data_IF_960080864214
#
_entry.id   IF_960080864214
#
_cell.length_a   1.000
_cell.length_b   1.000
_cell.length_c   1.000
_cell.angle_alpha   90.00
_cell.angle_beta   90.00
_cell.angle_gamma   90.00
#
_symmetry.space_group_name_H-M   'P 1'
#
loop_
_entity.id
_entity.type
_entity.pdbx_description
1 polymer ?
#
# COMPACT_ATOMS: atom_id res chain seq x y z
N UNK A 1 18.14 0.82 26.56
CA UNK A 1 17.47 -0.31 26.45
C UNK A 1 16.49 -0.03 25.18
N UNK A 2 15.17 0.48 25.87
CA UNK A 2 14.75 0.49 24.75
C UNK A 2 14.51 1.15 23.37
N UNK A 3 15.69 2.24 22.79
CA UNK A 3 16.32 1.87 21.52
C UNK A 3 17.40 1.31 20.73
N UNK A 4 17.17 0.72 21.17
CA UNK A 4 18.40 -0.54 21.10
C UNK A 4 17.41 -1.97 20.09
N UNK A 5 16.03 -2.38 20.86
CA UNK A 5 15.19 -2.89 20.64
C UNK A 5 14.18 -2.41 19.37
N UNK A 6 13.88 -0.85 19.67
CA UNK A 6 13.65 -0.70 18.84
C UNK A 6 13.98 -0.47 17.36
N UNK A 7 15.39 -0.14 17.55
CA UNK A 7 16.04 -0.15 16.56
C UNK A 7 16.62 -2.06 15.61
N UNK A 8 16.51 -3.05 16.53
CA UNK A 8 15.97 -3.87 16.17
C UNK A 8 15.51 -5.02 15.07
N UNK A 9 13.66 -3.98 15.72
CA UNK A 9 12.56 -4.37 15.12
C UNK A 9 12.42 -3.87 13.69
N UNK A 10 12.99 -2.13 14.11
CA UNK A 10 12.86 -1.93 12.27
C UNK A 10 13.77 -2.40 11.62
N UNK A 11 14.60 -2.97 11.85
CA UNK A 11 15.77 -3.72 10.75
C UNK A 11 15.39 -5.01 10.51
N UNK A 12 14.49 -5.52 11.08
CA UNK A 12 13.63 -6.81 10.85
C UNK A 12 12.69 -6.38 10.24
N UNK A 13 12.14 -5.43 10.37
CA UNK A 13 10.83 -5.28 9.51
C UNK A 13 11.48 -4.83 7.97
N UNK A 14 12.35 -3.97 7.99
CA UNK A 14 13.06 -3.53 6.70
C UNK A 14 13.23 -5.08 5.87
N UNK A 15 13.99 -5.75 6.31
CA UNK A 15 14.36 -6.59 5.53
C UNK A 15 13.26 -7.73 5.22
N UNK A 16 12.10 -7.83 5.90
CA UNK A 16 10.74 -8.13 5.44
C UNK A 16 9.53 -7.80 4.58
N UNK A 17 9.74 -6.38 4.09
CA UNK A 17 9.72 -5.50 3.56
C UNK A 17 10.63 -4.80 2.30
N UNK A 18 11.35 -5.40 2.33
CA UNK A 18 12.63 -5.39 1.43
C UNK A 18 12.61 -3.70 0.75
N UNK A 19 12.81 -2.97 1.82
CA UNK A 19 12.78 -1.72 2.44
C UNK A 19 14.14 -0.96 3.39
N UNK A 20 14.29 0.32 2.90
CA UNK A 20 15.32 0.66 3.33
C UNK A 20 14.84 1.25 5.28
N UNK A 21 15.45 0.95 6.24
CA UNK A 21 15.49 1.65 7.73
C UNK A 21 14.48 2.55 7.71
N UNK A 22 14.81 3.93 7.17
CA UNK A 22 14.36 5.24 7.24
C UNK A 22 13.14 5.03 6.52
N UNK A 23 12.35 4.31 5.38
CA UNK A 23 11.35 4.01 5.10
C UNK A 23 10.56 3.22 6.13
N UNK A 24 10.59 1.93 6.92
CA UNK A 24 10.57 1.75 7.99
C UNK A 24 10.11 2.84 9.21
N UNK A 25 10.90 3.05 9.34
CA UNK A 25 11.16 4.36 10.56
C UNK A 25 10.06 5.36 9.77
N UNK A 26 9.86 6.02 8.94
CA UNK A 26 8.33 6.98 8.29
C UNK A 26 7.30 6.03 8.23
N UNK A 27 7.22 5.08 8.30
CA UNK A 27 6.00 3.87 8.35
C UNK A 27 5.49 3.97 9.57
N UNK A 28 6.73 3.74 10.76
CA UNK A 28 6.20 3.77 11.72
C UNK A 28 5.67 5.18 12.75
N UNK A 29 6.22 6.32 12.20
CA UNK A 29 6.02 7.20 12.15
C UNK A 29 4.53 7.59 12.11
N UNK A 30 4.08 7.10 11.25
CA UNK A 30 2.57 7.04 10.44
C UNK A 30 1.75 5.86 11.00
N UNK A 31 2.27 5.41 11.70
CA UNK A 31 1.66 4.14 12.11
C UNK A 31 2.16 3.63 13.43
N UNK A 32 2.41 3.81 14.35
CA UNK A 32 3.17 3.59 15.56
C UNK A 32 2.67 2.01 16.19
N UNK A 33 1.56 1.40 15.82
CA UNK A 33 1.08 0.26 16.18
C UNK A 33 1.87 -1.02 15.00
N UNK A 34 2.73 -0.46 14.47
CA UNK A 34 3.56 -0.84 13.16
C UNK A 34 4.86 -1.73 14.55
N UNK A 35 5.30 -0.92 15.57
CA UNK A 35 6.10 -1.16 16.54
C UNK A 35 6.03 -2.16 17.41
N UNK A 36 4.79 -2.75 17.48
CA UNK A 36 4.06 -3.88 18.55
C UNK A 36 4.37 -5.16 17.63
N UNK A 37 4.37 -4.90 16.53
CA UNK A 37 4.56 -6.10 15.48
C UNK A 37 5.90 -6.59 15.22
N UNK A 38 6.11 -7.85 15.15
CA UNK A 38 7.76 -8.74 14.84
C UNK A 38 7.68 -8.96 13.42
N UNK A 39 8.43 -9.37 12.96
CA UNK A 39 9.01 -9.31 11.56
C UNK A 39 8.02 -10.76 10.84
N UNK A 40 7.52 -11.88 11.53
CA UNK A 40 6.53 -13.07 11.45
C UNK A 40 5.49 -12.60 10.81
N UNK A 41 4.86 -11.91 12.00
CA UNK A 41 3.61 -11.51 12.17
C UNK A 41 3.41 -10.37 10.60
N UNK A 42 4.28 -9.42 10.64
CA UNK A 42 4.76 -8.23 9.54
C UNK A 42 4.20 -9.10 8.15
N UNK A 43 4.87 -10.13 7.58
CA UNK A 43 5.38 -11.06 7.12
C UNK A 43 3.49 -11.86 6.56
N UNK A 44 3.43 -12.33 7.62
CA UNK A 44 1.91 -12.99 7.53
C UNK A 44 0.52 -12.30 7.44
N UNK A 45 0.96 -10.83 7.62
CA UNK A 45 0.06 -9.98 7.54
C UNK A 45 -0.10 -9.51 5.86
N UNK A 46 1.03 -9.02 5.03
CA UNK A 46 1.07 -9.11 3.80
C UNK A 46 0.86 -10.32 3.18
N UNK A 47 0.77 -11.42 3.43
CA UNK A 47 0.32 -12.46 2.83
C UNK A 47 -1.57 -12.59 2.67
N UNK A 48 -1.60 -12.01 4.11
CA UNK A 48 -3.39 -11.93 4.06
C UNK A 48 -3.63 -11.23 3.11
N UNK A 49 -3.23 -9.76 3.02
CA UNK A 49 -3.47 -8.76 2.19
C UNK A 49 -3.60 -9.29 0.89
N UNK A 50 -2.47 -9.99 0.69
CA UNK A 50 -2.46 -10.50 -1.09
C UNK A 50 -3.35 -11.31 -1.35
N UNK A 51 -3.79 -12.18 -0.12
CA UNK A 51 -5.04 -13.17 -0.79
C UNK A 51 -6.10 -12.59 -0.70
N UNK A 52 -6.77 -11.39 0.34
CA UNK A 52 -7.63 -10.61 0.73
C UNK A 52 -8.01 -9.88 -1.04
N UNK A 53 -6.87 -9.26 -1.39
CA UNK A 53 -7.25 -8.44 -2.85
C UNK A 53 -6.66 -8.95 -4.05
N UNK A 54 -6.76 -10.08 -3.79
CA UNK A 54 -6.04 -11.08 -4.93
C UNK A 54 -4.83 -10.49 -6.13
N UNK A 55 -4.17 -10.39 -5.51
CA UNK A 55 -2.79 -9.83 -5.99
C UNK A 55 -0.93 -10.80 -5.65
N UNK A 56 -0.37 -10.96 -6.37
CA UNK A 56 1.23 -11.25 -5.86
C UNK A 56 1.37 -10.75 -4.84
N UNK A 57 2.29 -11.69 -3.60
CA UNK A 57 2.97 -11.05 -2.76
C UNK A 57 3.89 -9.77 -2.70
N UNK A 58 4.05 -9.30 -3.80
CA UNK A 58 5.10 -8.65 -4.35
C UNK A 58 4.18 -7.28 -4.23
N UNK A 59 3.33 -7.15 -5.10
CA UNK A 59 2.05 -6.04 -4.97
C UNK A 59 1.94 -5.57 -3.82
N UNK A 60 1.69 -6.79 -3.29
CA UNK A 60 0.74 -6.52 -1.81
C UNK A 60 1.59 -5.29 -0.78
N UNK A 61 2.90 -6.42 -0.79
CA UNK A 61 4.20 -6.15 0.10
C UNK A 61 4.25 -4.66 -0.25
N UNK A 62 4.09 -3.71 -1.48
CA UNK A 62 4.28 -2.64 -2.09
C UNK A 62 3.16 -1.69 -1.53
N UNK A 63 2.07 -1.89 -1.43
CA UNK A 63 0.70 -1.47 -1.33
C UNK A 63 0.73 -1.29 0.27
N UNK A 64 1.57 -2.00 0.91
CA UNK A 64 1.54 -2.04 2.79
C UNK A 64 2.69 -1.06 3.40
N UNK A 65 3.25 -0.76 2.44
CA UNK A 65 5.07 0.22 2.45
C UNK A 65 4.43 1.58 2.30
N UNK A 66 2.88 1.63 0.96
CA UNK A 66 2.61 2.76 0.91
C UNK A 66 1.37 3.54 1.97
N UNK A 67 0.29 2.10 2.02
CA UNK A 67 -0.42 2.37 3.51
C UNK A 67 -0.45 1.45 4.23
N UNK A 68 0.58 1.73 5.43
CA UNK A 68 0.78 1.05 6.43
C UNK A 68 -0.51 0.21 7.08
N UNK A 69 -1.81 1.30 7.33
CA UNK A 69 -2.94 0.53 8.09
C UNK A 69 -3.28 -0.79 7.46
N UNK A 70 -2.77 -1.11 5.94
CA UNK A 70 -3.13 -2.48 5.75
C UNK A 70 -2.36 -3.71 6.36
N UNK A 71 -0.88 -3.24 7.34
CA UNK A 71 -0.82 -4.44 8.53
C UNK A 71 -1.30 -4.09 10.00
N UNK A 72 -1.88 -3.09 10.25
CA UNK A 72 -2.05 -2.88 11.09
C UNK A 72 -3.47 -3.56 12.01
N UNK A 73 -4.63 -3.20 10.45
CA UNK A 73 -6.32 -3.27 10.45
C UNK A 73 -6.10 -4.29 9.31
N UNK A 74 -5.55 -5.31 9.42
CA UNK A 74 -5.26 -6.16 8.43
C UNK A 74 -6.34 -6.39 7.08
N UNK A 75 -7.59 -6.99 7.74
CA UNK A 75 -8.90 -7.77 7.19
C UNK A 75 -9.59 -6.62 6.77
N UNK A 76 -9.96 -5.72 7.66
CA UNK A 76 -10.51 -4.11 7.33
C UNK A 76 -10.24 -3.34 6.20
N UNK A 77 -9.06 -3.28 5.90
CA UNK A 77 -8.28 -2.57 4.90
C UNK A 77 -8.36 -3.13 4.05
N UNK A 78 -7.77 -4.37 3.79
CA UNK A 78 -7.55 -5.20 2.73
C UNK A 78 -8.87 -5.36 2.22
N UNK A 79 -10.50 -5.36 2.60
CA UNK A 79 -11.66 -5.62 2.51
C UNK A 79 -12.14 -3.95 1.09
N UNK A 80 -11.95 -3.51 2.40
CA UNK A 80 -12.03 -1.92 1.55
C UNK A 80 -11.18 -1.72 0.50
N UNK A 81 -9.51 -1.91 0.25
CA UNK A 81 -8.75 -2.04 -1.04
C UNK A 81 -9.67 -2.58 -1.90
N UNK A 82 -9.83 -4.17 -1.48
CA UNK A 82 -10.56 -5.03 -2.52
C UNK A 82 -11.52 -4.37 -3.19
N UNK A 83 -12.37 -3.82 -2.39
CA UNK A 83 -13.58 -3.60 -2.62
C UNK A 83 -13.42 -2.10 -3.86
N UNK A 84 -12.56 -1.38 -3.18
CA UNK A 84 -12.25 0.21 -3.70
C UNK A 84 -11.95 -0.08 -5.12
N UNK A 85 -10.44 -1.36 -5.31
CA UNK A 85 -10.30 -1.44 -6.53
C UNK A 85 -11.27 -2.17 -7.47
N UNK A 86 -12.26 -2.54 -7.06
CA UNK A 86 -13.35 -3.15 -8.09
C UNK A 86 -13.83 -2.04 -8.43
N UNK A 87 -14.30 -0.98 -7.69
CA UNK A 87 -15.32 -0.02 -8.39
C UNK A 87 -13.77 0.82 -9.11
N UNK A 88 -13.05 1.18 -9.13
CA UNK A 88 -11.60 1.70 -9.89
C UNK A 88 -12.08 0.91 -11.60
N UNK A 89 -11.62 -0.33 -11.32
CA UNK A 89 -11.69 -1.03 -12.63
C UNK A 89 -12.91 -1.17 -13.01
N UNK A 90 -14.37 -0.95 -12.45
CA UNK A 90 -15.51 -0.88 -13.39
C UNK A 90 -15.29 0.51 -13.70
N UNK A 91 -15.29 1.34 -13.31
CA UNK A 91 -15.47 2.86 -13.88
C UNK A 91 -14.67 3.04 -14.54
N UNK A 92 -12.83 2.65 -14.52
CA UNK A 92 -12.05 2.90 -15.43
C UNK A 92 -11.80 2.56 -16.76
N UNK A 93 -12.64 1.28 -16.77
CA UNK A 93 -12.84 -0.23 -17.87
C UNK A 93 -11.54 -0.71 -18.15
N UNK A 94 -11.04 -0.58 -16.91
CA UNK A 94 -9.16 -1.38 -16.91
C UNK A 94 -9.09 -2.41 -16.09
N UNK A 95 -8.42 -3.32 -16.55
CA UNK A 95 -7.66 -4.56 -15.75
C UNK A 95 -7.08 -4.13 -14.36
N UNK A 96 -7.50 -5.12 -13.58
CA UNK A 96 -6.92 -5.14 -12.12
C UNK A 96 -5.66 -4.74 -11.78
N UNK A 97 -4.25 -5.45 -12.70
CA UNK A 97 -3.22 -5.33 -12.71
C UNK A 97 -2.63 -4.14 -13.05
N UNK A 98 -3.44 -3.18 -14.11
CA UNK A 98 -2.69 -2.32 -14.76
C UNK A 98 -3.18 -1.20 -13.39
N UNK A 99 -4.20 -0.63 -12.71
CA UNK A 99 -4.90 -0.39 -11.57
C UNK A 99 -4.00 -0.63 -10.27
N UNK A 100 -3.69 -1.75 -9.75
CA UNK A 100 -2.72 -1.83 -8.83
C UNK A 100 -1.09 -1.18 -9.35
N UNK A 101 -0.79 -1.47 -10.62
CA UNK A 101 0.32 -0.93 -11.30
C UNK A 101 0.75 0.55 -11.05
N UNK A 102 -0.46 1.12 -12.02
CA UNK A 102 -0.92 2.72 -11.49
C UNK A 102 -0.22 3.29 -9.96
N UNK A 103 -0.95 2.39 -9.24
CA UNK A 103 -1.69 2.94 -7.50
C UNK A 103 -0.08 2.66 -7.21
N UNK A 104 1.02 1.53 -7.34
CA UNK A 104 2.08 1.74 -7.17
C UNK A 104 3.46 2.19 -7.16
N UNK A 105 3.18 2.70 -8.79
CA UNK A 105 3.76 3.91 -9.05
C UNK A 105 3.84 5.09 -9.02
N UNK A 106 2.48 5.64 -8.35
CA UNK A 106 1.80 6.90 -7.63
C UNK A 106 1.34 6.65 -6.23
N UNK A 107 1.84 6.52 -5.56
CA UNK A 107 1.67 6.21 -3.76
C UNK A 107 0.90 7.27 -3.40
N UNK A 108 0.76 8.48 -4.05
CA UNK A 108 -0.05 9.58 -3.41
C UNK A 108 -1.86 9.25 -3.81
N UNK A 109 -2.05 8.31 -4.16
CA UNK A 109 -3.17 7.83 -4.87
C UNK A 109 -4.21 6.89 -3.71
N UNK A 110 -2.96 6.08 -3.17
CA UNK A 110 -3.63 5.66 -1.86
C UNK A 110 -3.61 6.33 -0.29
N UNK A 111 -2.91 7.56 -0.58
CA UNK A 111 -2.14 8.69 0.69
C UNK A 111 -3.34 8.89 1.35
N UNK A 112 -4.34 8.32 2.08
CA UNK A 112 -6.31 8.57 2.59
C UNK A 112 -5.73 8.00 4.03
N UNK A 113 -6.46 8.51 5.23
CA UNK A 113 -6.75 8.02 6.50
C UNK A 113 -7.49 7.50 6.35
N UNK A 114 -8.22 6.82 5.23
CA UNK A 114 -9.11 5.90 5.48
C UNK A 114 -8.89 5.14 3.84
N UNK A 115 -9.01 4.33 3.69
CA UNK A 115 -8.98 3.55 1.88
C UNK A 115 -10.49 3.81 1.28
N UNK A 116 -10.65 5.40 1.51
CA UNK A 116 -11.95 5.86 0.43
C UNK A 116 -11.66 6.67 -0.39
N UNK A 117 -11.38 6.26 -2.04
CA UNK A 117 -10.92 6.83 -2.88
C UNK A 117 -11.64 7.74 -3.33
N UNK A 118 -11.04 9.22 -3.18
CA UNK A 118 -11.84 10.13 -3.68
C UNK A 118 -12.26 10.49 -4.98
N UNK A 119 -13.17 11.08 -5.21
CA UNK A 119 -13.39 11.46 -6.72
C UNK A 119 -12.12 12.32 -7.66
N UNK A 120 -11.35 12.72 -6.75
CA UNK A 120 -10.12 13.08 -7.36
C UNK A 120 -9.12 12.31 -7.46
N UNK A 121 -9.17 11.10 -6.37
CA UNK A 121 -8.29 10.19 -6.63
C UNK A 121 -8.44 9.23 -7.82
N UNK A 122 -9.73 9.32 -8.28
CA UNK A 122 -10.17 8.59 -9.65
C UNK A 122 -9.94 9.46 -10.66
N UNK A 123 -10.51 10.63 -10.76
CA UNK A 123 -9.78 11.66 -12.25
C UNK A 123 -8.03 11.67 -12.43
N UNK A 124 -7.61 11.55 -11.01
CA UNK A 124 -5.78 11.71 -11.10
C UNK A 124 -5.27 10.32 -11.78
N UNK A 125 -6.06 8.72 -11.27
CA UNK A 125 -5.84 7.38 -11.82
C UNK A 125 -6.53 7.46 -13.29
N UNK A 126 -7.49 8.10 -13.68
CA UNK A 126 -8.02 8.45 -15.59
C UNK A 126 -7.00 8.92 -16.08
N UNK A 127 -6.33 10.19 -15.57
CA UNK A 127 -5.35 11.37 -16.04
C UNK A 127 -4.02 10.61 -16.60
N UNK A 128 -3.49 9.77 -14.87
CA UNK A 128 -2.34 8.78 -15.56
C UNK A 128 -2.25 7.61 -16.39
N UNK A 129 -3.65 7.03 -16.81
CA UNK A 129 -3.97 6.40 -17.70
C UNK A 129 -3.99 6.36 -18.47
N UNK A 130 -4.44 7.81 -19.27
CA UNK A 130 -4.38 8.33 -20.66
C UNK A 130 -3.78 9.63 -20.66
N UNK A 131 -2.24 9.54 -20.21
CA UNK A 131 -1.36 10.86 -20.51
C UNK A 131 -1.86 11.02 -21.64
N UNK A 132 -2.48 12.53 -21.67
CA UNK A 132 -3.24 12.77 -23.25
C UNK A 132 -1.79 13.58 -23.67
N UNK A 133 -0.99 13.21 -24.66
CA UNK A 133 -0.32 13.68 -25.30
C UNK A 133 0.25 14.73 -25.41
N UNK A 134 1.22 15.39 -24.74
CA UNK A 134 1.83 16.29 -25.67
C UNK A 134 1.22 17.13 -26.26
N UNK A 135 0.71 18.27 -26.22
CA UNK A 135 0.73 19.36 -27.55
C UNK A 135 1.60 18.97 -28.69
N UNK A 136 0.96 18.58 -29.67
CA UNK A 136 1.93 18.20 -31.15
C UNK A 136 1.64 19.19 -32.07
N UNK A 137 1.99 20.57 -32.01
CA UNK A 137 2.34 21.20 -32.73
C UNK A 137 0.63 22.37 -32.73
#
# INVERSE_FOLDING_TARGET
MESEEQQHVLEQMAKVLGESVATIKNMAFRQKALLSLDAAEVKSRVEQVAQIVDVPYEKARQMCVIQPSLITDTRKQAEALEYGLRIICHDLKAPKDEIVELIINNPSVLHGRQMRLSVADMAHLALLREPKGRIVD
#
